data_IF_829705030627
#
_entry.id   IF_829705030627
#
_cell.length_a   1.000
_cell.length_b   1.000
_cell.length_c   1.000
_cell.angle_alpha   90.00
_cell.angle_beta   90.00
_cell.angle_gamma   90.00
#
_symmetry.space_group_name_H-M   'P 1'
#
loop_
_entity.id
_entity.type
_entity.pdbx_description
1 polymer ?
#
# COMPACT_ATOMS: atom_id res chain seq x y z
N UNK A 1 13.76 6.15 21.22
CA UNK A 1 14.93 5.11 20.51
C UNK A 1 14.42 4.63 19.13
N UNK A 2 14.50 5.62 18.05
CA UNK A 2 13.95 4.65 16.85
C UNK A 2 14.84 3.35 16.04
N UNK A 3 13.82 2.97 15.28
CA UNK A 3 15.37 1.91 14.61
C UNK A 3 14.93 2.46 13.38
N UNK A 4 16.60 2.22 13.26
CA UNK A 4 16.83 2.79 11.56
C UNK A 4 17.74 1.46 10.87
N UNK A 5 16.86 1.22 9.97
CA UNK A 5 17.31 -0.34 9.20
C UNK A 5 18.64 -0.37 8.36
N UNK A 6 18.50 0.96 7.95
CA UNK A 6 20.12 1.31 7.29
C UNK A 6 21.34 0.29 7.66
N UNK A 7 21.84 -0.07 6.68
CA UNK A 7 23.44 -0.99 7.54
C UNK A 7 22.75 -1.92 8.46
N UNK A 8 21.55 -2.20 8.64
CA UNK A 8 21.15 -3.51 9.81
C UNK A 8 21.53 -4.97 9.70
N UNK A 9 22.42 -5.00 10.85
CA UNK A 9 22.93 -6.46 10.91
C UNK A 9 24.30 -6.31 9.91
N UNK A 10 24.79 -5.17 9.37
CA UNK A 10 26.06 -4.89 8.97
C UNK A 10 25.77 -5.83 7.35
N UNK A 11 24.72 -6.27 6.74
CA UNK A 11 24.42 -6.81 5.71
C UNK A 11 24.23 -5.58 4.27
N UNK A 12 24.90 -5.44 3.61
CA UNK A 12 25.58 -4.55 2.48
C UNK A 12 23.53 -4.44 1.52
N UNK A 13 22.65 -5.18 1.90
CA UNK A 13 21.28 -5.14 1.17
C UNK A 13 20.11 -4.03 2.02
N UNK A 14 21.14 -3.90 3.38
CA UNK A 14 20.30 -2.86 3.98
C UNK A 14 20.85 -1.20 3.82
N UNK A 15 21.72 -1.29 3.02
CA UNK A 15 22.48 0.07 2.38
C UNK A 15 21.63 1.33 1.94
N UNK A 16 21.07 2.16 2.30
CA UNK A 16 20.47 2.63 2.11
C UNK A 16 18.52 2.47 2.24
N UNK A 17 18.50 1.48 3.31
CA UNK A 17 17.40 1.12 3.40
C UNK A 17 15.93 2.44 3.52
N UNK A 18 16.47 3.47 4.60
CA UNK A 18 16.22 4.43 5.08
C UNK A 18 15.71 5.26 4.23
N UNK A 19 16.42 5.68 2.87
CA UNK A 19 15.88 6.40 2.22
C UNK A 19 14.75 6.84 1.31
N UNK A 20 13.78 5.19 1.58
CA UNK A 20 12.56 5.26 0.61
C UNK A 20 11.47 6.11 1.64
N UNK A 21 11.05 5.59 3.14
CA UNK A 21 10.36 6.16 3.91
C UNK A 21 10.67 7.92 4.77
N UNK A 22 12.21 7.18 5.17
CA UNK A 22 12.79 8.28 6.15
C UNK A 22 13.29 7.26 7.32
N UNK A 23 14.10 7.61 8.23
CA UNK A 23 14.54 7.42 9.28
C UNK A 23 13.20 7.94 10.14
N UNK A 24 12.68 6.54 11.06
CA UNK A 24 11.77 6.82 11.98
C UNK A 24 10.13 6.57 11.13
N UNK A 25 10.12 5.74 9.96
CA UNK A 25 8.96 6.08 8.81
C UNK A 25 8.83 4.85 8.57
N UNK A 26 8.70 3.91 9.26
CA UNK A 26 9.13 2.64 8.75
C UNK A 26 7.92 1.89 7.86
N UNK A 27 6.71 2.37 8.46
CA UNK A 27 5.26 2.10 7.64
C UNK A 27 4.80 2.73 6.46
N UNK A 28 5.46 4.11 6.27
CA UNK A 28 5.27 4.52 5.30
C UNK A 28 4.24 5.78 5.56
N UNK A 29 3.81 5.99 7.19
CA UNK A 29 2.40 7.13 7.58
C UNK A 29 2.94 8.62 6.83
N UNK A 30 2.20 8.81 5.64
CA UNK A 30 1.85 10.25 5.59
C UNK A 30 1.24 10.95 6.12
N UNK A 31 1.78 12.17 6.76
CA UNK A 31 1.19 13.15 7.27
C UNK A 31 -0.18 13.90 6.59
N UNK A 32 0.38 14.78 5.49
CA UNK A 32 -0.25 15.60 4.30
C UNK A 32 -0.95 14.63 3.20
N UNK A 33 -1.81 14.48 2.72
CA UNK A 33 -2.78 14.42 1.74
C UNK A 33 -2.88 15.54 0.60
N UNK A 34 -2.20 15.55 -0.80
CA UNK A 34 -2.70 16.62 -1.74
C UNK A 34 -3.92 15.62 -2.70
N UNK A 35 -5.22 15.91 -2.70
CA UNK A 35 -6.18 15.35 -3.62
C UNK A 35 -6.17 16.51 -5.30
N UNK A 36 -5.71 16.05 -6.19
CA UNK A 36 -5.67 16.52 -7.31
C UNK A 36 -6.79 16.53 -8.35
N UNK A 37 -7.25 17.62 -8.61
CA UNK A 37 -8.09 18.13 -9.64
C UNK A 37 -8.51 17.33 -11.21
N UNK A 38 -9.19 16.16 -11.19
CA UNK A 38 -9.20 14.91 -12.33
C UNK A 38 -10.05 15.89 -13.13
N UNK A 39 -9.38 15.99 -14.78
CA UNK A 39 -10.17 16.24 -15.83
C UNK A 39 -11.47 15.35 -16.13
N UNK A 40 -11.11 13.81 -15.89
CA UNK A 40 -12.65 13.07 -15.95
C UNK A 40 -12.77 12.64 -14.19
N UNK A 41 -14.07 12.82 -13.67
CA UNK A 41 -14.53 12.36 -12.50
C UNK A 41 -14.46 10.46 -12.75
N UNK A 42 -13.21 10.04 -11.48
CA UNK A 42 -13.33 8.58 -11.45
C UNK A 42 -14.60 8.37 -10.24
N UNK A 43 -15.26 7.31 -10.87
CA UNK A 43 -16.81 7.09 -9.67
C UNK A 43 -16.45 5.47 -9.53
N UNK A 44 -16.52 5.35 -8.24
CA UNK A 44 -16.90 3.70 -7.85
C UNK A 44 -18.25 3.18 -8.99
N UNK A 45 -17.08 2.05 -9.42
CA UNK A 45 -18.05 1.05 -10.21
C UNK A 45 -18.36 -0.32 -9.74
N UNK A 46 -19.82 -0.83 -9.65
CA UNK A 46 -20.11 -1.98 -9.04
C UNK A 46 -19.77 -3.33 -10.08
N UNK A 47 -18.53 -3.86 -9.89
CA UNK A 47 -18.32 -5.18 -9.98
C UNK A 47 -18.85 -6.23 -8.79
N UNK A 48 -18.51 -7.98 -9.58
CA UNK A 48 -18.38 -8.52 -8.39
C UNK A 48 -17.76 -8.69 -7.40
N UNK A 49 -17.37 -9.21 -6.54
CA UNK A 49 -16.77 -8.89 -5.42
C UNK A 49 -15.57 -10.02 -5.64
N UNK A 50 -15.98 -11.15 -6.15
CA UNK A 50 -14.77 -12.06 -6.80
C UNK A 50 -13.81 -11.38 -7.78
N UNK A 51 -13.94 -10.68 -8.42
CA UNK A 51 -13.42 -9.80 -9.30
C UNK A 51 -11.85 -8.97 -9.01
N UNK A 52 -12.83 -8.59 -7.71
CA UNK A 52 -12.39 -7.07 -6.88
C UNK A 52 -11.12 -8.53 -6.17
N UNK A 53 -11.24 -9.55 -5.62
CA UNK A 53 -10.60 -10.34 -4.61
C UNK A 53 -9.80 -10.96 -5.78
N UNK A 54 -9.45 -11.55 -7.16
CA UNK A 54 -8.75 -11.98 -7.83
C UNK A 54 -7.82 -11.21 -8.34
N UNK A 55 -7.54 -9.71 -8.47
CA UNK A 55 -7.02 -8.60 -8.49
C UNK A 55 -6.46 -8.59 -7.32
N UNK A 56 -7.25 -8.27 -6.22
CA UNK A 56 -6.01 -8.11 -5.19
C UNK A 56 -4.70 -9.25 -5.15
N UNK A 57 -5.64 -10.61 -4.83
CA UNK A 57 -4.64 -12.16 -4.86
C UNK A 57 -3.14 -11.95 -6.23
N UNK A 58 -3.58 -11.09 -7.45
CA UNK A 58 -2.38 -11.29 -8.21
C UNK A 58 -1.91 -9.82 -7.68
N UNK A 59 -1.99 -8.66 -7.06
CA UNK A 59 -1.29 -8.07 -6.08
C UNK A 59 -0.42 -8.30 -5.04
N UNK A 60 -0.58 -9.54 -3.93
CA UNK A 60 -0.39 -10.61 -3.08
C UNK A 60 0.70 -11.32 -3.82
N UNK A 61 0.27 -12.07 -5.06
CA UNK A 61 1.71 -12.52 -5.44
C UNK A 61 2.68 -12.20 -6.07
N UNK A 62 2.36 -10.87 -6.69
CA UNK A 62 3.15 -10.00 -6.83
C UNK A 62 5.02 -9.36 -6.15
N UNK A 63 3.88 -9.16 -4.95
CA UNK A 63 4.67 -8.93 -4.02
C UNK A 63 5.81 -9.88 -3.42
N UNK A 64 4.76 -11.10 -3.30
CA UNK A 64 5.66 -12.68 -3.19
C UNK A 64 6.58 -12.74 -4.43
N UNK A 65 6.75 -12.50 -5.46
CA UNK A 65 7.69 -12.73 -6.68
C UNK A 65 8.82 -11.35 -6.60
N UNK A 66 8.39 -10.25 -6.71
CA UNK A 66 9.07 -9.28 -6.27
C UNK A 66 10.19 -9.66 -5.68
N UNK A 67 9.67 -9.76 -3.97
CA UNK A 67 10.91 -9.83 -2.36
C UNK A 67 11.57 -11.19 -2.85
N UNK A 68 10.81 -12.31 -3.53
CA UNK A 68 12.16 -13.71 -3.92
C UNK A 68 12.47 -13.44 -4.85
N UNK A 69 12.33 -12.91 -5.99
CA UNK A 69 13.14 -12.92 -7.34
C UNK A 69 14.43 -11.62 -6.99
N UNK A 70 14.18 -10.21 -6.15
CA UNK A 70 15.21 -9.46 -5.95
C UNK A 70 16.01 -8.94 -4.86
N UNK A 71 15.10 -9.41 -3.70
CA UNK A 71 16.04 -9.98 -2.67
C UNK A 71 16.41 -11.01 -2.19
N UNK A 72 18.14 -11.02 -2.29
CA UNK A 72 19.18 -12.20 -1.96
C UNK A 72 18.83 -12.82 -0.57
N UNK A 73 19.17 -11.21 0.65
CA UNK A 73 19.09 -12.12 2.10
C UNK A 73 17.66 -11.84 2.61
N UNK A 74 17.38 -13.18 3.22
CA UNK A 74 16.13 -13.70 3.47
C UNK A 74 15.84 -12.80 4.78
N UNK A 75 17.15 -11.73 5.30
CA UNK A 75 16.83 -11.13 6.77
C UNK A 75 16.15 -9.93 6.20
N UNK A 76 16.60 -9.32 4.58
CA UNK A 76 16.38 -8.21 4.08
C UNK A 76 14.93 -8.40 3.23
N UNK A 77 14.67 -10.07 2.56
CA UNK A 77 13.28 -10.40 2.48
C UNK A 77 12.53 -9.71 3.81
N UNK A 78 12.39 -10.38 4.73
CA UNK A 78 11.64 -10.51 5.94
C UNK A 78 11.49 -8.59 6.90
N UNK A 79 12.19 -8.05 6.52
CA UNK A 79 12.17 -6.40 6.64
C UNK A 79 11.32 -6.05 5.43
N UNK A 80 11.54 -5.85 4.45
CA UNK A 80 10.53 -5.84 3.69
C UNK A 80 9.60 -6.22 3.25
N UNK A 81 9.43 -6.74 3.31
CA UNK A 81 8.26 -7.45 3.18
C UNK A 81 6.83 -7.08 4.93
N UNK A 82 7.67 -6.98 5.65
CA UNK A 82 6.98 -6.24 6.92
C UNK A 82 6.66 -5.40 6.71
N UNK A 83 7.38 -4.25 5.85
CA UNK A 83 7.54 -3.26 5.73
C UNK A 83 6.36 -2.79 4.88
N UNK A 84 6.04 -4.02 4.00
CA UNK A 84 5.13 -3.67 2.78
C UNK A 84 3.65 -4.08 3.32
N UNK A 85 3.46 -4.61 4.62
CA UNK A 85 2.51 -5.42 5.43
C UNK A 85 2.13 -4.11 6.00
N UNK A 86 3.11 -3.17 6.58
CA UNK A 86 2.73 -2.29 7.61
C UNK A 86 2.07 -1.02 6.74
N UNK A 87 2.75 -1.25 5.65
CA UNK A 87 2.27 0.09 4.93
C UNK A 87 0.73 0.05 4.27
N UNK A 88 0.30 -1.21 4.34
CA UNK A 88 -0.69 -1.01 3.72
C UNK A 88 -2.18 -0.82 4.65
N UNK A 89 -1.84 -1.06 5.63
CA UNK A 89 -2.66 -0.86 7.20
C UNK A 89 -3.01 0.40 7.48
N UNK A 90 -2.42 1.51 6.68
CA UNK A 90 -2.72 2.86 6.85
C UNK A 90 -4.17 3.28 6.32
N UNK A 91 -4.04 2.76 5.24
CA UNK A 91 -5.59 2.07 4.42
C UNK A 91 -6.85 2.58 5.22
N UNK A 92 -6.65 0.98 5.99
CA UNK A 92 -8.15 0.91 7.45
C UNK A 92 -8.43 1.92 7.91
N UNK A 93 -7.64 2.73 8.41
CA UNK A 93 -7.98 4.41 8.83
C UNK A 93 -8.61 4.95 8.08
N UNK A 94 -8.30 4.77 6.72
CA UNK A 94 -8.97 5.87 5.54
C UNK A 94 -10.01 5.93 5.31
N UNK A 95 -10.09 4.15 5.22
CA UNK A 95 -11.88 4.08 4.70
C UNK A 95 -12.45 3.41 6.10
N UNK A 96 -11.83 3.46 7.56
CA UNK A 96 -13.08 3.90 8.50
C UNK A 96 -13.06 5.47 8.43
N UNK A 97 -12.64 5.95 8.05
CA UNK A 97 -12.77 8.14 7.54
C UNK A 97 -11.91 8.52 9.23
N UNK A 98 -10.92 7.89 9.98
CA UNK A 98 -10.22 8.02 11.30
C UNK A 98 -9.26 8.59 11.18
N UNK A 99 -8.38 8.56 9.94
CA UNK A 99 -7.13 9.12 9.73
C UNK A 99 -6.99 10.86 9.50
N UNK A 100 -8.33 11.43 9.08
CA UNK A 100 -8.51 12.94 8.71
C UNK A 100 -8.18 12.68 7.25
N UNK A 101 -7.38 12.01 6.23
CA UNK A 101 -7.28 11.43 5.17
C UNK A 101 -8.45 11.52 4.44
N UNK A 102 -8.71 11.12 2.88
CA UNK A 102 -9.93 10.87 1.95
C UNK A 102 -9.33 9.58 1.95
N UNK A 103 -10.15 8.54 1.70
CA UNK A 103 -10.19 7.31 0.83
C UNK A 103 -9.63 7.87 -0.39
N UNK A 104 -8.66 6.80 -0.60
CA UNK A 104 -8.02 7.50 -2.45
C UNK A 104 -6.64 6.66 -2.46
N UNK A 105 -6.11 6.59 -3.65
CA UNK A 105 -4.63 6.47 -4.51
C UNK A 105 -3.53 7.40 -4.86
N UNK A 106 -2.23 7.01 -4.68
CA UNK A 106 -1.75 7.73 -5.55
C UNK A 106 -1.90 7.95 -7.33
N UNK A 107 -1.81 8.87 -7.76
CA UNK A 107 -2.37 8.21 -9.33
C UNK A 107 -0.36 7.81 -9.83
N UNK A 108 0.14 8.51 -9.20
CA UNK A 108 1.42 9.19 -9.75
C UNK A 108 2.28 7.66 -9.52
N UNK A 109 2.12 6.98 -7.97
CA UNK A 109 3.18 5.96 -7.96
C UNK A 109 1.71 4.83 -8.55
N UNK A 110 0.91 4.80 -8.70
CA UNK A 110 0.27 3.54 -9.45
C UNK A 110 -0.22 3.16 -11.21
N UNK A 111 0.39 5.09 -11.53
CA UNK A 111 0.73 4.52 -12.97
C UNK A 111 1.96 3.63 -13.58
N UNK A 112 2.87 3.96 -12.46
CA UNK A 112 4.18 2.33 -12.63
C UNK A 112 3.71 0.91 -12.81
N UNK A 113 2.72 0.51 -12.74
CA UNK A 113 2.14 -0.68 -12.70
C UNK A 113 2.60 -1.69 -14.35
N UNK A 114 2.77 -0.96 -15.16
CA UNK A 114 2.99 -1.64 -16.40
C UNK A 114 4.29 -1.93 -16.45
N UNK A 115 5.32 -0.96 -15.87
CA UNK A 115 6.83 -0.75 -15.40
C UNK A 115 7.33 -2.10 -14.87
N UNK A 116 6.71 -3.34 -14.04
CA UNK A 116 6.97 -4.19 -13.29
C UNK A 116 7.51 -5.51 -14.31
N UNK A 117 7.43 -5.07 -15.23
CA UNK A 117 7.84 -5.96 -16.09
C UNK A 117 8.82 -5.67 -17.28
N UNK A 118 9.65 -6.15 -17.87
CA UNK A 118 10.18 -5.95 -19.31
C UNK A 118 9.32 -7.00 -20.27
N UNK A 119 9.53 -6.50 -21.43
CA UNK A 119 9.37 -6.67 -22.72
C UNK A 119 8.98 -8.96 -22.91
N UNK A 120 10.17 -9.64 -21.85
CA UNK A 120 10.42 -10.57 -21.83
C UNK A 120 9.65 -11.09 -20.71
N UNK A 121 8.57 -10.44 -20.07
CA UNK A 121 7.77 -10.79 -19.05
C UNK A 121 8.72 -10.75 -17.80
N UNK A 122 9.94 -10.94 -17.66
CA UNK A 122 11.21 -10.76 -16.62
C UNK A 122 10.39 -9.46 -15.04
N UNK A 123 10.82 -9.89 -14.06
CA UNK A 123 10.41 -8.76 -13.43
C UNK A 123 11.46 -7.57 -13.48
N UNK A 124 10.85 -6.35 -14.36
CA UNK A 124 12.41 -5.20 -14.17
C UNK A 124 13.17 -4.77 -12.82
N UNK A 125 14.24 -4.42 -13.06
CA UNK A 125 15.51 -4.06 -12.20
C UNK A 125 15.44 -2.52 -12.58
N UNK A 126 14.32 -1.90 -13.54
CA UNK A 126 14.59 -0.15 -13.62
C UNK A 126 13.96 0.19 -11.77
N UNK A 127 15.08 1.27 -11.78
CA UNK A 127 14.70 2.58 -10.64
C UNK A 127 13.43 3.37 -11.47
N UNK A 128 12.07 3.00 -10.34
CA UNK A 128 11.01 4.04 -10.99
C UNK A 128 10.67 5.24 -10.81
N UNK A 129 12.12 5.71 -9.93
CA UNK A 129 12.44 7.05 -9.55
C UNK A 129 10.93 7.87 -9.10
N UNK A 130 10.74 7.15 -7.84
CA UNK A 130 10.54 7.91 -6.65
C UNK A 130 10.44 6.88 -5.22
N UNK A 131 10.29 7.72 -4.34
CA UNK A 131 10.49 7.54 -3.25
C UNK A 131 9.03 7.18 -2.01
N UNK A 132 9.23 6.33 -0.87
CA UNK A 132 7.97 6.74 -0.03
C UNK A 132 7.84 7.80 0.39
N UNK A 133 8.37 9.00 0.53
CA UNK A 133 8.07 10.52 0.57
C UNK A 133 7.00 11.04 -0.51
N UNK A 134 7.07 9.84 -1.62
CA UNK A 134 6.40 10.93 -2.89
C UNK A 134 4.83 10.20 -2.85
N UNK A 135 4.46 9.22 -1.76
CA UNK A 135 3.28 8.92 -1.40
C UNK A 135 2.06 9.92 -1.06
N UNK A 136 1.20 10.29 -1.73
CA UNK A 136 0.14 11.64 -0.82
C UNK A 136 -0.18 12.45 -1.63
N UNK A 137 0.87 12.80 -2.12
CA UNK A 137 1.21 13.90 -3.39
C UNK A 137 0.31 13.96 -4.35
N UNK A 138 -0.23 12.89 -4.91
CA UNK A 138 -1.15 12.92 -6.24
C UNK A 138 -2.34 12.27 -5.81
N UNK A 139 -2.92 12.26 -4.57
CA UNK A 139 -4.30 11.60 -4.80
C UNK A 139 -5.45 11.84 -5.35
N UNK A 140 -6.26 10.75 -6.10
CA UNK A 140 -7.07 10.51 -6.58
C UNK A 140 -8.14 9.88 -6.18
N UNK A 141 -9.24 10.43 -5.55
CA UNK A 141 -10.31 10.57 -4.86
C UNK A 141 -11.57 9.79 -5.81
N UNK A 142 -11.80 8.41 -5.74
CA UNK A 142 -13.19 8.29 -6.53
C UNK A 142 -14.76 8.56 -5.75
N UNK A 143 -15.19 9.85 -6.64
CA UNK A 143 -16.68 10.32 -5.86
C UNK A 143 -17.45 9.11 -6.17
N UNK A 144 -18.80 9.59 -6.03
CA UNK A 144 -20.17 8.59 -5.94
C UNK A 144 -20.65 8.51 -4.54
N UNK A 145 -21.60 7.41 -4.45
CA UNK A 145 -22.25 7.07 -3.37
C UNK A 145 -21.54 6.27 -2.70
N UNK A 146 -20.55 5.96 -2.58
CA UNK A 146 -19.83 5.25 -1.88
C UNK A 146 -19.65 5.29 0.01
N UNK A 147 -20.00 6.36 0.57
CA UNK A 147 -19.83 7.10 1.74
C UNK A 147 -20.98 8.05 1.82
N UNK A 148 -21.92 7.09 2.89
CA UNK A 148 -23.04 8.60 3.94
C UNK A 148 -22.13 8.32 5.27
N UNK A 149 -22.21 9.99 5.10
CA UNK A 149 -21.87 10.21 6.57
C UNK A 149 -22.99 10.40 7.47
N UNK A 150 -24.27 9.96 7.28
CA UNK A 150 -25.23 9.05 8.70
C UNK A 150 -25.43 7.99 9.11
N UNK A 151 -24.70 7.32 8.12
CA UNK A 151 -25.63 5.82 8.29
C UNK A 151 -24.30 4.74 7.80
N UNK A 152 -22.91 5.00 7.15
CA UNK A 152 -21.48 4.61 6.76
C UNK A 152 -21.07 4.42 8.16
N UNK A 153 -20.56 5.61 8.88
CA UNK A 153 -19.94 5.33 10.08
C UNK A 153 -19.87 4.22 10.87
N UNK A 154 -20.83 3.74 11.28
CA UNK A 154 -21.88 2.46 12.21
C UNK A 154 -21.35 1.54 11.39
N UNK A 155 -22.23 1.23 10.00
CA UNK A 155 -21.78 -0.11 8.79
C UNK A 155 -20.60 -0.71 9.22
N UNK A 156 -19.79 0.36 8.27
CA UNK A 156 -18.05 0.01 8.08
C UNK A 156 -17.71 -0.28 9.54
N UNK A 157 -17.74 0.73 10.73
CA UNK A 157 -17.27 -0.56 12.18
C UNK A 157 -17.88 -1.42 12.26
N UNK A 158 -18.90 -1.92 11.99
CA UNK A 158 -19.63 -3.23 12.04
C UNK A 158 -18.62 -4.26 11.28
N UNK A 159 -18.39 -3.74 9.84
CA UNK A 159 -17.94 -4.61 8.92
C UNK A 159 -16.54 -4.75 9.23
N UNK A 160 -16.11 -3.95 9.74
CA UNK A 160 -14.19 -4.06 10.24
C UNK A 160 -14.34 -4.75 11.49
N UNK A 161 -15.09 -4.69 12.52
CA UNK A 161 -14.49 -5.48 13.46
C UNK A 161 -15.32 -7.21 13.21
N UNK A 162 -15.87 -7.36 12.04
CA UNK A 162 -16.24 -8.56 11.77
C UNK A 162 -15.30 -9.39 11.05
N UNK A 163 -14.62 -8.52 10.38
CA UNK A 163 -13.47 -8.61 9.49
C UNK A 163 -11.94 -9.19 10.54
N UNK A 164 -11.80 -8.30 11.40
CA UNK A 164 -10.82 -8.94 12.42
C UNK A 164 -11.35 -9.82 13.16
N UNK A 165 -12.39 -10.04 13.97
CA UNK A 165 -12.93 -11.41 14.41
C UNK A 165 -12.33 -12.72 13.25
N UNK A 166 -12.80 -12.69 11.69
CA UNK A 166 -12.29 -13.69 11.08
C UNK A 166 -11.10 -14.01 11.22
N UNK A 167 -9.99 -12.74 11.03
CA UNK A 167 -8.64 -12.95 11.00
C UNK A 167 -8.29 -13.76 12.25
N UNK A 168 -8.61 -13.03 13.09
CA UNK A 168 -7.93 -13.91 14.49
C UNK A 168 -8.83 -15.36 14.45
N UNK A 169 -9.59 -15.52 14.07
CA UNK A 169 -10.04 -17.03 13.83
C UNK A 169 -9.49 -18.02 13.24
N UNK A 170 -8.59 -17.26 12.15
CA UNK A 170 -8.31 -18.43 11.00
C UNK A 170 -6.68 -18.34 11.43
N UNK A 171 -6.12 -17.88 12.16
CA UNK A 171 -4.89 -17.95 13.34
C UNK A 171 -5.27 -19.29 14.12
N UNK A 172 -5.81 -19.98 14.54
CA UNK A 172 -6.06 -21.05 15.29
C UNK A 172 -5.70 -22.34 15.04
#
# INVERSE_FOLDING_TARGET
>A
RHQSFDNWGGLSSFSGFDNFYGVDNFSGEVSDQVVVEQQEEVVCQAVSIEVVQQKLLVLQEMAKQIISEQVCEVETQTVVFQQFLSSCSHFSSDLLRTSGHQVGYDSAIVSHHGSFYNADESLSTYDLGFSGSDVGKNIVVPSGSNWNSATSPASVGNAFNAALGATSSSSS
#
